data_IF_003726805727
#
_entry.id   IF_003726805727
#
_cell.length_a   1.000
_cell.length_b   1.000
_cell.length_c   1.000
_cell.angle_alpha   90.00
_cell.angle_beta   90.00
_cell.angle_gamma   90.00
#
_symmetry.space_group_name_H-M   'P 1'
#
loop_
_entity.id
_entity.type
_entity.pdbx_description
1 polymer ?
#
# COMPACT_ATOMS: atom_id res chain seq x y z
N UNK A 1 -23.76 4.91 -14.74
CA UNK A 1 -24.93 3.81 -15.31
C UNK A 1 -25.64 4.54 -16.59
N UNK A 2 -24.96 5.92 -16.75
CA UNK A 2 -25.69 6.81 -18.36
C UNK A 2 -24.97 6.17 -19.23
N UNK A 3 -25.66 6.62 -20.30
CA UNK A 3 -25.33 6.70 -21.97
C UNK A 3 -24.36 8.08 -22.26
N UNK A 4 -23.36 7.60 -23.24
CA UNK A 4 -22.26 8.47 -23.65
C UNK A 4 -22.88 9.84 -23.74
N UNK A 5 -24.31 9.74 -24.72
CA UNK A 5 -25.36 10.81 -25.10
C UNK A 5 -25.65 11.62 -23.79
N UNK A 6 -25.89 10.80 -22.85
CA UNK A 6 -26.74 11.46 -21.52
C UNK A 6 -25.61 12.26 -20.56
N UNK A 7 -24.17 11.70 -20.67
CA UNK A 7 -22.95 12.55 -19.99
C UNK A 7 -23.10 13.41 -20.76
N UNK A 8 -22.62 14.04 -21.85
CA UNK A 8 -22.39 14.78 -22.46
C UNK A 8 -23.86 16.06 -22.73
N UNK A 9 -24.93 15.33 -23.05
CA UNK A 9 -25.90 16.46 -22.70
C UNK A 9 -26.52 17.12 -21.26
N UNK A 10 -26.59 15.83 -20.38
CA UNK A 10 -26.51 16.34 -18.87
C UNK A 10 -25.86 15.60 -17.74
N UNK A 11 -25.10 16.18 -17.19
CA UNK A 11 -24.26 15.56 -16.47
C UNK A 11 -24.63 15.39 -14.99
N UNK A 12 -25.60 15.92 -14.62
CA UNK A 12 -26.02 16.12 -13.32
C UNK A 12 -27.52 15.11 -13.50
N UNK A 13 -28.43 15.33 -14.44
CA UNK A 13 -29.61 14.63 -14.84
C UNK A 13 -29.63 13.31 -13.82
N UNK A 14 -30.77 12.80 -13.55
CA UNK A 14 -30.64 11.15 -13.00
C UNK A 14 -30.63 10.15 -14.55
N UNK A 15 -29.96 8.85 -14.63
CA UNK A 15 -30.14 8.15 -15.90
C UNK A 15 -31.64 8.11 -15.77
N UNK A 16 -31.80 8.01 -17.45
CA UNK A 16 -33.30 7.61 -18.12
C UNK A 16 -33.41 6.22 -17.78
N UNK A 17 -32.38 5.33 -17.93
CA UNK A 17 -32.20 3.56 -17.81
C UNK A 17 -30.60 3.53 -17.23
N UNK A 18 -30.69 2.85 -16.14
CA UNK A 18 -29.43 2.37 -15.61
C UNK A 18 -28.88 1.44 -16.60
N UNK A 19 -27.64 1.65 -17.54
CA UNK A 19 -27.05 0.98 -18.51
C UNK A 19 -25.79 -0.05 -17.68
N UNK A 20 -26.20 -0.70 -17.44
CA UNK A 20 -25.70 -2.00 -16.72
C UNK A 20 -24.30 -2.64 -17.65
N UNK A 21 -24.42 -2.10 -19.15
CA UNK A 21 -23.39 -3.05 -20.58
C UNK A 21 -22.60 -1.92 -20.25
N UNK A 22 -22.00 -0.40 -19.37
CA UNK A 22 -20.87 -0.05 -19.54
C UNK A 22 -20.11 -0.48 -18.58
N UNK A 23 -20.40 -1.77 -17.15
CA UNK A 23 -20.02 -2.18 -16.26
C UNK A 23 -19.39 -3.27 -16.49
N UNK A 24 -20.21 -4.15 -17.67
CA UNK A 24 -19.92 -5.26 -18.59
C UNK A 24 -18.17 -5.28 -19.45
N UNK A 25 -18.81 -3.74 -20.05
CA UNK A 25 -17.68 -3.68 -21.30
C UNK A 25 -16.67 -3.27 -20.71
N UNK A 26 -16.54 -2.51 -19.22
CA UNK A 26 -15.26 -2.00 -18.97
C UNK A 26 -14.59 -2.99 -18.76
N UNK A 27 -15.09 -3.66 -18.00
CA UNK A 27 -14.75 -4.92 -16.89
C UNK A 27 -13.60 -5.72 -17.85
N UNK A 28 -14.42 -5.93 -19.56
CA UNK A 28 -13.80 -6.71 -20.13
C UNK A 28 -13.06 -6.34 -20.88
N UNK A 29 -12.63 -4.70 -21.79
CA UNK A 29 -11.58 -3.59 -21.90
C UNK A 29 -11.10 -3.99 -21.22
N UNK A 30 -10.80 -3.68 -20.04
CA UNK A 30 -9.51 -3.47 -19.00
C UNK A 30 -9.35 -4.59 -18.82
N UNK A 31 -9.49 -5.54 -19.54
CA UNK A 31 -9.40 -7.36 -18.80
C UNK A 31 -8.76 -6.96 -17.84
N UNK A 32 -10.20 -6.84 -16.39
CA UNK A 32 -10.31 -6.55 -15.25
C UNK A 32 -9.59 -7.64 -14.20
N UNK A 33 -9.99 -9.30 -14.79
CA UNK A 33 -9.30 -10.46 -13.88
C UNK A 33 -8.03 -10.22 -13.91
N UNK A 34 -7.08 -9.90 -14.98
CA UNK A 34 -5.59 -9.77 -14.87
C UNK A 34 -5.00 -9.18 -14.31
N UNK A 35 -5.24 -7.69 -14.07
CA UNK A 35 -5.25 -6.44 -13.56
C UNK A 35 -5.81 -6.16 -12.50
N UNK A 36 -6.41 -6.89 -12.05
CA UNK A 36 -7.05 -7.01 -10.31
C UNK A 36 -5.57 -8.11 -10.08
N UNK A 37 -5.31 -9.29 -10.20
CA UNK A 37 -4.63 -10.30 -10.15
C UNK A 37 -3.06 -9.55 -9.69
N UNK A 38 -2.60 -8.55 -10.54
CA UNK A 38 -1.31 -7.44 -10.71
C UNK A 38 -1.24 -6.50 -9.54
N UNK A 39 -2.90 -6.12 -9.96
CA UNK A 39 -2.70 -4.57 -8.33
C UNK A 39 -2.31 -5.82 -6.73
N UNK A 40 -3.71 -6.87 -6.81
CA UNK A 40 -3.44 -7.44 -5.52
C UNK A 40 -1.32 -7.93 -5.28
N UNK A 41 -1.20 -8.44 -6.43
CA UNK A 41 0.27 -8.76 -6.19
C UNK A 41 1.21 -8.20 -5.47
N UNK A 42 1.10 -6.83 -6.65
CA UNK A 42 2.21 -5.86 -5.99
C UNK A 42 1.90 -5.22 -4.78
N UNK A 43 0.81 -5.19 -4.20
CA UNK A 43 0.25 -4.89 -2.82
C UNK A 43 0.63 -5.67 -2.05
N UNK A 44 0.09 -6.79 -2.11
CA UNK A 44 0.53 -7.82 -1.34
C UNK A 44 2.02 -8.30 -0.90
N UNK A 45 2.52 -8.08 -2.15
CA UNK A 45 3.97 -8.05 -2.06
C UNK A 45 4.63 -6.92 -0.95
N UNK A 46 4.09 -6.08 -1.52
CA UNK A 46 4.87 -4.58 -1.38
C UNK A 46 4.37 -4.61 0.58
N UNK A 47 3.09 -4.54 0.90
CA UNK A 47 2.68 -4.73 2.25
C UNK A 47 3.20 -5.65 3.26
N UNK A 48 3.57 -7.13 2.35
CA UNK A 48 4.71 -7.83 3.51
C UNK A 48 5.68 -7.71 3.71
N UNK A 49 6.32 -7.27 2.55
CA UNK A 49 7.89 -6.99 3.03
C UNK A 49 8.09 -5.30 3.88
N UNK A 50 7.53 -4.66 3.67
CA UNK A 50 6.86 -2.95 4.62
C UNK A 50 6.94 -3.62 5.79
N UNK A 51 6.03 -4.70 6.43
CA UNK A 51 5.56 -5.12 7.59
C UNK A 51 7.16 -6.20 8.37
N UNK A 52 7.32 -6.39 7.21
CA UNK A 52 8.66 -7.53 7.81
C UNK A 52 9.35 -6.63 7.93
N UNK A 53 9.98 -5.89 7.23
CA UNK A 53 11.36 -4.66 7.47
C UNK A 53 11.35 -4.10 8.18
N UNK A 54 10.05 -3.25 8.29
CA UNK A 54 10.07 -2.07 9.51
C UNK A 54 9.56 -3.00 10.79
N UNK A 55 9.16 -3.82 11.30
CA UNK A 55 9.05 -4.66 12.39
C UNK A 55 10.03 -4.88 13.13
N UNK A 56 10.91 -5.55 12.35
CA UNK A 56 12.08 -5.88 12.65
C UNK A 56 13.43 -4.63 12.43
N UNK A 57 13.14 -4.02 12.03
CA UNK A 57 14.02 -2.59 11.77
C UNK A 57 13.67 -1.74 13.13
N UNK A 58 12.08 -1.49 13.57
CA UNK A 58 11.36 -0.67 14.50
C UNK A 58 12.36 -1.30 15.67
N UNK A 59 12.00 -2.52 16.05
CA UNK A 59 11.96 -3.26 17.20
C UNK A 59 13.88 -3.61 17.45
N UNK A 60 14.42 -3.81 16.80
CA UNK A 60 16.26 -3.60 16.99
C UNK A 60 16.24 -2.31 17.42
N UNK A 61 15.65 -1.59 16.47
CA UNK A 61 16.34 0.22 17.02
C UNK A 61 15.69 0.61 18.27
N UNK A 62 14.44 0.00 18.37
CA UNK A 62 14.07 0.89 19.94
C UNK A 62 14.49 0.66 21.05
N UNK A 63 15.27 -1.24 20.92
CA UNK A 63 15.76 -1.92 21.92
C UNK A 63 17.26 -1.15 22.41
N UNK A 64 17.74 -1.12 21.35
CA UNK A 64 19.22 -0.50 21.18
C UNK A 64 19.22 0.94 21.33
N UNK A 65 19.56 1.73 22.68
CA UNK A 65 20.16 2.33 23.08
C UNK A 65 21.41 3.24 23.17
N UNK A 66 21.76 3.76 21.91
CA UNK A 66 22.86 3.58 21.26
C UNK A 66 22.57 5.11 20.51
N UNK A 67 23.74 6.07 20.37
CA UNK A 67 23.97 6.85 19.42
C UNK A 67 23.50 6.58 18.33
N UNK A 68 24.16 5.65 17.62
CA UNK A 68 24.24 4.74 16.29
C UNK A 68 22.37 4.64 15.98
N UNK A 69 22.18 4.00 16.86
CA UNK A 69 20.77 3.27 16.59
C UNK A 69 19.63 4.99 16.38
N UNK A 70 19.95 5.80 17.67
CA UNK A 70 19.28 7.00 16.81
C UNK A 70 19.31 7.94 15.96
N UNK A 71 20.36 7.49 15.11
CA UNK A 71 20.87 8.03 13.90
C UNK A 71 20.74 7.62 12.91
N UNK A 72 20.54 6.30 12.93
CA UNK A 72 19.88 5.03 12.01
C UNK A 72 18.55 5.37 11.91
N UNK A 73 17.97 5.54 12.87
CA UNK A 73 16.37 5.52 12.87
C UNK A 73 16.14 7.25 12.21
N UNK A 74 17.08 8.02 12.53
CA UNK A 74 16.92 9.07 11.79
C UNK A 74 16.56 8.94 10.25
N UNK A 75 17.76 9.11 9.98
CA UNK A 75 18.27 8.73 8.33
C UNK A 75 17.15 7.17 7.64
N UNK A 76 16.50 6.60 8.30
CA UNK A 76 15.74 5.20 7.89
C UNK A 76 14.39 6.22 7.99
N UNK A 77 13.64 7.43 8.90
CA UNK A 77 12.91 7.72 8.56
C UNK A 77 12.49 9.40 7.51
N UNK A 78 13.93 9.26 7.28
CA UNK A 78 13.98 10.88 6.59
C UNK A 78 13.45 10.93 5.42
N UNK A 79 13.63 9.83 4.49
CA UNK A 79 12.70 10.13 3.11
C UNK A 79 11.07 9.97 3.36
N UNK A 80 10.68 9.79 4.79
CA UNK A 80 9.03 9.99 4.28
C UNK A 80 8.77 11.69 4.18
N UNK A 81 9.98 12.53 4.44
CA UNK A 81 9.44 14.29 4.93
C UNK A 81 9.82 14.40 3.28
N UNK A 82 10.55 13.89 2.10
CA UNK A 82 11.01 14.14 0.60
C UNK A 82 9.83 13.64 0.28
N UNK A 83 8.98 14.62 -0.78
CA UNK A 83 8.00 14.52 -1.82
C UNK A 83 8.80 13.57 -2.78
N UNK A 84 8.14 12.45 -3.29
CA UNK A 84 7.91 11.58 -4.43
C UNK A 84 8.77 12.09 -5.49
N UNK A 85 8.06 13.07 -5.74
CA UNK A 85 8.65 13.80 -7.09
C UNK A 85 9.77 13.59 -7.44
N UNK A 86 10.47 14.33 -5.89
CA UNK A 86 12.06 15.06 -6.19
C UNK A 86 13.05 13.88 -6.38
N UNK A 87 12.65 12.49 -6.43
CA UNK A 87 13.70 11.60 -6.31
C UNK A 87 12.93 10.22 -7.60
N UNK A 88 11.63 10.35 -7.80
CA UNK A 88 11.12 9.58 -9.10
C UNK A 88 11.78 9.05 -10.29
N UNK A 89 13.02 10.06 -10.86
CA UNK A 89 13.14 9.84 -12.05
C UNK A 89 14.55 9.01 -11.42
N UNK A 90 15.60 8.75 -10.29
CA UNK A 90 16.39 8.44 -9.76
C UNK A 90 16.19 7.35 -9.14
N UNK A 91 14.69 6.95 -8.70
CA UNK A 91 13.84 5.98 -8.53
C UNK A 91 14.14 5.04 -9.52
N UNK A 92 13.48 4.60 -10.57
CA UNK A 92 13.57 3.98 -11.88
C UNK A 92 14.65 4.22 -12.75
N UNK A 93 15.46 4.67 -12.51
CA UNK A 93 16.83 4.24 -12.87
C UNK A 93 17.75 2.99 -12.24
N UNK A 94 17.47 3.15 -10.66
CA UNK A 94 17.83 1.88 -9.68
C UNK A 94 16.99 0.92 -9.87
N UNK A 95 15.17 1.25 -9.78
CA UNK A 95 14.72 0.19 -10.50
C UNK A 95 14.67 -0.23 -12.06
N UNK A 96 15.27 -0.54 -12.81
CA UNK A 96 16.06 -0.97 -14.01
C UNK A 96 17.19 -1.28 -14.12
N UNK A 97 18.35 -0.99 -13.14
CA UNK A 97 19.29 -1.43 -12.49
C UNK A 97 18.78 -2.63 -12.51
N UNK A 98 18.28 -2.80 -11.16
CA UNK A 98 17.48 -4.08 -10.50
C UNK A 98 16.85 -4.90 -10.96
N UNK A 99 16.14 -4.66 -12.45
CA UNK A 99 15.32 -5.38 -13.24
C UNK A 99 13.97 -5.62 -12.90
N UNK A 100 13.76 -4.74 -11.88
CA UNK A 100 12.36 -4.30 -11.65
C UNK A 100 11.36 -4.20 -12.54
N UNK A 101 11.54 -3.26 -13.50
CA UNK A 101 10.73 -2.58 -14.39
C UNK A 101 9.69 -3.89 -15.60
N UNK A 102 8.72 -3.73 -15.23
CA UNK A 102 7.75 -4.48 -16.30
C UNK A 102 7.04 -5.12 -15.50
N UNK A 103 7.10 -5.26 -13.89
CA UNK A 103 6.27 -6.75 -13.57
C UNK A 103 5.88 -5.99 -12.26
N UNK A 104 5.19 -6.97 -11.85
CA UNK A 104 4.01 -6.20 -10.87
C UNK A 104 4.71 -7.07 -9.50
N UNK A 105 5.57 -7.68 -9.36
CA UNK A 105 6.32 -8.03 -8.35
C UNK A 105 7.49 -7.13 -7.90
N UNK A 106 7.69 -6.66 -9.06
CA UNK A 106 9.25 -5.55 -9.11
C UNK A 106 8.76 -4.42 -8.44
N UNK A 107 7.16 -3.73 -9.10
CA UNK A 107 6.43 -2.84 -8.16
C UNK A 107 6.24 -3.01 -6.72
N UNK A 108 6.27 -3.93 -6.09
CA UNK A 108 5.77 -4.55 -4.92
C UNK A 108 6.96 -4.59 -4.05
N UNK A 109 8.51 -5.16 -4.70
CA UNK A 109 9.80 -4.61 -3.83
C UNK A 109 10.06 -3.08 -4.10
N UNK A 110 10.14 -2.61 -4.90
CA UNK A 110 9.89 -0.71 -4.42
C UNK A 110 9.23 -0.21 -4.13
N UNK A 111 7.94 -0.62 -3.71
CA UNK A 111 7.07 -0.25 -2.06
C UNK A 111 7.78 -0.89 -1.03
N UNK A 112 8.20 -1.43 -0.45
CA UNK A 112 9.34 -1.99 0.55
C UNK A 112 9.91 -0.06 1.25
N UNK A 113 10.87 0.36 0.14
CA UNK A 113 11.38 1.34 0.14
C UNK A 113 10.96 2.60 0.82
N UNK A 114 9.78 2.67 -0.36
CA UNK A 114 8.46 4.24 -0.33
C UNK A 114 7.82 3.95 1.00
N UNK A 115 7.26 2.72 1.71
CA UNK A 115 6.37 2.44 2.94
C UNK A 115 7.50 2.85 4.07
N UNK A 116 8.48 1.66 3.93
CA UNK A 116 9.19 1.42 5.19
C UNK A 116 9.55 2.66 6.15
N UNK A 117 9.57 3.89 5.14
CA UNK A 117 10.05 4.92 6.32
C UNK A 117 8.87 5.13 8.00
N UNK A 118 7.26 5.37 7.21
CA UNK A 118 6.26 5.22 8.16
C UNK A 118 5.98 4.40 8.43
N UNK A 119 6.06 2.90 8.37
CA UNK A 119 6.12 1.72 9.15
C UNK A 119 6.66 1.80 10.33
N UNK A 120 8.24 2.23 9.70
CA UNK A 120 9.48 2.09 10.82
C UNK A 120 9.10 2.96 12.26
N UNK A 121 8.72 4.07 12.00
CA UNK A 121 8.14 5.25 12.73
C UNK A 121 7.36 4.79 13.78
N UNK A 122 6.15 3.75 13.17
CA UNK A 122 4.84 3.44 14.02
C UNK A 122 5.35 2.38 14.77
N UNK A 123 6.39 1.39 14.14
CA UNK A 123 6.82 0.07 15.03
C UNK A 123 7.47 0.53 16.30
N UNK A 124 8.64 1.82 15.53
CA UNK A 124 9.44 2.24 16.71
C UNK A 124 8.44 2.64 18.28
N UNK A 125 7.51 3.82 17.89
CA UNK A 125 6.86 3.95 18.44
C UNK A 125 5.89 2.90 19.67
N UNK A 126 5.31 1.92 19.01
CA UNK A 126 4.74 0.76 19.66
C UNK A 126 5.69 -0.07 20.44
N UNK A 127 6.95 -0.49 19.66
CA UNK A 127 7.64 -1.64 20.81
C UNK A 127 8.01 -0.55 22.05
N UNK A 128 8.52 0.80 22.16
CA UNK A 128 8.56 1.53 23.35
C UNK A 128 7.85 1.16 24.21
N UNK A 129 6.33 0.69 23.92
CA UNK A 129 5.16 0.60 24.73
C UNK A 129 5.54 -1.26 25.56
N UNK A 130 6.07 -1.91 25.14
CA UNK A 130 6.20 -3.37 25.71
C UNK A 130 6.99 -3.35 26.27
N UNK A 131 6.84 -3.74 27.42
CA UNK A 131 8.11 -4.11 28.67
C UNK A 131 9.38 -4.61 27.89
N UNK A 132 9.88 -4.08 28.39
CA UNK A 132 11.66 -5.25 27.67
C UNK A 132 11.54 -6.06 28.84
N UNK A 133 11.28 -6.11 30.24
CA UNK A 133 10.98 -7.61 30.83
C UNK A 133 11.14 -8.54 30.04
N UNK A 134 9.62 -8.45 28.86
CA UNK A 134 9.06 -9.63 28.32
C UNK A 134 10.90 -10.30 27.25
N UNK A 135 11.55 -9.22 26.92
CA UNK A 135 13.13 -9.78 26.25
C UNK A 135 13.81 -10.43 26.65
N UNK A 136 13.93 -10.20 28.42
CA UNK A 136 15.08 -10.37 28.91
C UNK A 136 14.33 -12.17 29.24
N UNK A 137 13.26 -11.99 30.13
CA UNK A 137 12.59 -13.19 29.95
C UNK A 137 12.79 -14.60 28.84
N UNK A 138 12.48 -14.00 27.75
CA UNK A 138 12.52 -14.54 26.59
C UNK A 138 14.14 -15.29 26.60
N UNK A 139 14.95 -14.46 26.84
CA UNK A 139 16.18 -15.04 26.49
C UNK A 139 16.97 -15.92 27.61
N UNK A 140 16.52 -15.41 29.05
CA UNK A 140 16.55 -16.68 30.07
C UNK A 140 15.97 -17.74 29.86
N UNK A 141 15.04 -17.95 28.91
CA UNK A 141 14.47 -19.12 28.74
C UNK A 141 15.22 -19.86 27.28
N UNK A 142 15.96 -19.32 27.06
CA UNK A 142 16.75 -19.59 26.03
C UNK A 142 16.51 -19.55 24.34
N UNK A 143 15.62 -18.36 24.88
CA UNK A 143 14.98 -18.34 22.93
C UNK A 143 16.19 -17.31 22.33
N UNK A 144 16.10 -17.70 20.98
CA UNK A 144 17.45 -16.60 19.89
C UNK A 144 15.90 -14.88 19.62
N UNK A 145 17.04 -14.38 19.86
CA UNK A 145 16.39 -12.60 19.83
C UNK A 145 15.34 -12.95 18.60
N UNK A 146 15.52 -13.42 17.50
CA UNK A 146 14.67 -13.94 16.00
C UNK A 146 12.86 -14.85 16.51
N UNK A 147 13.57 -15.54 17.32
CA UNK A 147 12.47 -16.25 18.16
C UNK A 147 11.95 -15.75 19.10
N UNK A 148 12.36 -14.28 20.01
CA UNK A 148 11.36 -13.88 21.20
C UNK A 148 11.13 -12.74 20.05
N UNK A 149 11.32 -12.05 19.22
CA UNK A 149 10.40 -11.43 18.42
C UNK A 149 9.24 -11.78 17.91
N UNK A 150 9.33 -12.90 16.79
CA UNK A 150 8.36 -13.42 16.03
C UNK A 150 7.27 -13.93 17.23
N UNK A 151 7.58 -14.86 18.20
CA UNK A 151 6.90 -15.49 18.90
C UNK A 151 6.00 -14.74 20.29
N UNK A 152 6.64 -13.66 20.95
CA UNK A 152 6.53 -12.90 21.95
C UNK A 152 6.28 -11.51 21.64
N UNK A 153 6.79 -10.66 20.80
CA UNK A 153 6.92 -8.93 20.44
C UNK A 153 5.96 -9.13 19.61
N UNK A 154 6.43 -9.37 17.89
CA UNK A 154 5.30 -9.37 17.63
C UNK A 154 3.86 -9.28 17.51
N UNK A 155 3.44 -10.37 17.77
CA UNK A 155 2.05 -11.21 18.32
C UNK A 155 1.63 -9.17 19.26
N UNK A 156 2.27 -8.62 20.03
CA UNK A 156 1.99 -7.90 21.08
C UNK A 156 1.83 -6.64 20.10
N UNK A 157 2.31 -6.49 19.06
CA UNK A 157 2.46 -5.61 17.99
C UNK A 157 1.57 -5.57 16.96
N UNK A 158 0.58 -6.45 17.11
CA UNK A 158 -0.74 -6.69 16.24
C UNK A 158 -1.74 -5.26 16.19
N UNK A 159 -2.23 -4.12 17.13
CA UNK A 159 -2.68 -3.10 16.87
C UNK A 159 -2.07 -2.08 15.74
N UNK A 160 -0.66 -2.34 15.80
CA UNK A 160 0.00 -1.12 15.28
C UNK A 160 0.25 -1.94 13.82
N UNK A 161 0.38 -3.37 13.60
CA UNK A 161 0.62 -3.99 12.37
C UNK A 161 -0.70 -4.07 11.52
N UNK A 162 -1.64 -3.98 12.25
CA UNK A 162 -2.79 -3.60 11.41
C UNK A 162 -2.88 -2.14 10.76
N UNK A 163 -3.18 -1.33 11.57
CA UNK A 163 -2.38 -0.21 11.10
C UNK A 163 -1.66 -0.14 9.82
N UNK A 164 -0.63 -0.25 9.92
CA UNK A 164 0.66 -0.33 8.62
C UNK A 164 0.25 -1.05 7.52
N UNK A 165 -0.90 -2.11 7.67
CA UNK A 165 -0.88 -3.09 6.94
C UNK A 165 -2.31 -1.96 5.98
N UNK A 166 -3.16 -1.61 6.85
CA UNK A 166 -4.36 -0.92 6.27
C UNK A 166 -3.80 0.32 5.62
N UNK A 167 -2.84 1.21 6.45
CA UNK A 167 -2.09 2.49 5.45
C UNK A 167 -1.57 1.97 3.96
N UNK A 168 -0.98 1.07 4.26
CA UNK A 168 -0.03 0.42 2.94
C UNK A 168 -0.64 0.22 1.94
N UNK A 169 -1.56 -0.95 2.35
CA UNK A 169 -2.74 -1.34 1.29
C UNK A 169 -3.31 -0.49 0.54
N UNK A 170 -4.09 0.84 1.13
CA UNK A 170 -4.47 1.67 1.00
C UNK A 170 -3.99 2.73 -0.12
N UNK A 171 -3.13 2.58 0.20
CA UNK A 171 -2.16 3.67 -0.73
C UNK A 171 -1.72 2.59 -1.93
N UNK A 172 -0.93 1.62 -1.75
CA UNK A 172 -0.50 1.17 -3.02
C UNK A 172 -1.23 0.84 -3.65
N UNK A 173 -2.76 0.57 -3.11
CA UNK A 173 -3.67 0.19 -4.21
C UNK A 173 -3.99 0.89 -5.33
N UNK A 174 -4.32 2.26 -4.48
CA UNK A 174 -4.82 3.20 -5.30
C UNK A 174 -3.69 4.44 -6.10
N UNK A 175 -2.05 3.62 -5.71
CA UNK A 175 -1.44 4.21 -6.50
C UNK A 175 -1.08 4.33 -7.71
N UNK A 176 -1.20 5.15 -8.83
CA UNK A 176 -1.43 5.61 -10.03
C UNK A 176 0.34 5.55 -10.48
N UNK A 177 1.06 6.88 -9.60
CA UNK A 177 2.52 7.45 -10.59
C UNK A 177 3.48 6.16 -10.42
N UNK A 178 3.81 5.97 -9.79
CA UNK A 178 5.31 4.85 -9.51
C UNK A 178 5.04 3.55 -10.64
N UNK A 179 3.42 3.12 -10.92
CA UNK A 179 3.22 1.91 -11.70
C UNK A 179 2.68 2.34 -12.89
N UNK A 180 2.49 3.63 -13.25
CA UNK A 180 2.87 4.48 -14.67
C UNK A 180 4.49 4.79 -15.13
N UNK A 181 5.08 4.70 -14.09
CA UNK A 181 6.68 4.98 -14.58
C UNK A 181 7.70 3.99 -14.87
N UNK A 182 6.77 2.54 -14.05
CA UNK A 182 7.56 1.46 -13.68
C UNK A 182 6.94 0.38 -14.78
N UNK A 183 5.99 0.43 -15.00
CA UNK A 183 4.76 -0.81 -15.84
C UNK A 183 4.19 -0.39 -17.46
N UNK A 184 4.43 0.53 -17.49
CA UNK A 184 3.42 1.18 -18.64
C UNK A 184 4.13 0.89 -20.35
N UNK A 185 5.44 0.35 -20.02
CA UNK A 185 6.31 -0.53 -21.22
C UNK A 185 5.68 -1.65 -21.26
N UNK A 186 5.15 -2.49 -20.35
CA UNK A 186 4.54 -3.95 -20.35
C UNK A 186 2.87 -3.85 -20.35
N UNK A 187 2.16 -3.66 -21.30
CA UNK A 187 0.70 -4.39 -21.69
C UNK A 187 0.27 -5.29 -20.52
N UNK A 188 1.16 -6.01 -20.32
CA UNK A 188 0.81 -7.49 -19.45
C UNK A 188 0.08 -7.20 -18.29
N UNK A 189 1.59 -6.10 -17.82
CA UNK A 189 1.78 -5.95 -16.07
C UNK A 189 0.83 -4.91 -15.34
N UNK A 190 -0.06 -3.80 -16.36
CA UNK A 190 -0.66 -3.16 -15.89
C UNK A 190 -1.65 -3.36 -14.51
N UNK A 191 -1.36 -2.17 -13.53
CA UNK A 191 -2.81 -2.49 -12.21
C UNK A 191 -3.78 -1.87 -12.78
N UNK A 192 -4.86 -2.19 -12.21
CA UNK A 192 -5.69 -1.85 -12.14
C UNK A 192 -6.19 -0.19 -12.27
N UNK A 193 -5.82 0.61 -11.67
CA UNK A 193 -5.64 2.59 -11.63
C UNK A 193 -5.09 2.50 -13.20
N UNK A 194 -3.86 1.98 -13.30
CA UNK A 194 -3.62 2.36 -15.01
C UNK A 194 -3.84 2.02 -15.97
N UNK A 195 -4.81 0.15 -16.11
CA UNK A 195 -5.38 -0.01 -16.91
C UNK A 195 -6.71 1.34 -16.98
N UNK A 196 -8.04 1.54 -16.06
CA UNK A 196 -8.84 2.35 -15.56
C UNK A 196 -8.54 3.74 -16.40
N UNK A 197 -7.42 4.17 -16.52
CA UNK A 197 -6.52 5.38 -17.00
C UNK A 197 -6.54 5.24 -18.64
N UNK A 198 -6.39 4.06 -18.90
CA UNK A 198 -6.56 3.84 -20.81
C UNK A 198 -7.84 4.18 -21.12
N UNK A 199 -9.09 4.47 -20.66
CA UNK A 199 -9.97 5.39 -21.35
C UNK A 199 -10.11 6.51 -20.92
N UNK A 200 -9.27 7.37 -20.85
CA UNK A 200 -8.90 8.77 -20.74
C UNK A 200 -7.83 8.60 -22.33
N UNK A 201 -8.32 8.55 -23.39
CA UNK A 201 -7.70 8.97 -24.53
C UNK A 201 -7.35 10.18 -25.07
N UNK A 202 -6.22 10.39 -25.61
CA UNK A 202 -5.63 11.68 -25.87
C UNK A 202 -6.20 12.47 -26.86
N UNK A 203 -7.47 12.03 -27.50
CA UNK A 203 -8.49 12.38 -28.64
C UNK A 203 -9.70 12.14 -28.39
N UNK A 204 -10.30 10.96 -27.64
CA UNK A 204 -11.70 10.60 -27.14
C UNK A 204 -11.90 9.91 -25.94
N UNK A 205 -12.72 11.09 -24.95
CA UNK A 205 -12.89 10.16 -23.46
C UNK A 205 -13.93 9.46 -23.72
N UNK A 206 -14.04 7.95 -23.63
CA UNK A 206 -15.23 7.37 -23.36
C UNK A 206 -15.49 7.90 -21.60
N UNK A 207 -16.62 8.90 -21.60
CA UNK A 207 -16.61 8.99 -20.26
C UNK A 207 -17.41 7.50 -19.37
N UNK A 208 -18.68 6.86 -20.43
CA UNK A 208 -19.35 6.26 -19.50
C UNK A 208 -18.51 4.76 -19.24
N UNK A 209 -17.55 4.26 -19.81
CA UNK A 209 -16.85 3.02 -19.35
C UNK A 209 -15.42 3.76 -18.56
N UNK A 210 -14.75 5.30 -18.93
CA UNK A 210 -14.32 5.52 -17.74
C UNK A 210 -14.70 5.33 -16.60
N UNK A 211 -16.00 6.27 -16.14
CA UNK A 211 -16.35 6.30 -14.97
C UNK A 211 -16.93 4.43 -14.03
N UNK A 212 -17.32 3.73 -14.98
CA UNK A 212 -17.55 2.68 -14.65
C UNK A 212 -15.85 1.84 -14.65
N UNK A 213 -14.84 1.88 -15.01
CA UNK A 213 -13.81 1.24 -14.98
C UNK A 213 -13.48 2.42 -13.40
N UNK A 214 -13.44 3.07 -13.15
CA UNK A 214 -12.87 3.82 -11.92
C UNK A 214 -13.63 3.31 -10.71
N UNK A 215 -14.74 2.95 -10.94
CA UNK A 215 -15.48 2.41 -9.59
C UNK A 215 -15.40 0.95 -9.45
N UNK A 216 -14.92 0.27 -10.67
CA UNK A 216 -14.19 -0.89 -10.48
C UNK A 216 -13.09 -1.28 -9.94
N UNK A 217 -12.13 -0.43 -10.18
CA UNK A 217 -10.91 -0.19 -9.48
C UNK A 217 -10.91 -0.20 -7.89
N UNK A 218 -11.74 1.38 -7.63
CA UNK A 218 -12.10 1.72 -6.28
C UNK A 218 -13.23 0.55 -5.11
N UNK A 219 -13.74 0.17 -6.02
CA UNK A 219 -14.79 -1.05 -5.30
C UNK A 219 -13.92 -2.18 -4.18
N UNK A 220 -12.86 -2.77 -4.81
CA UNK A 220 -11.91 -3.73 -3.90
C UNK A 220 -10.99 -3.29 -2.75
N UNK A 221 -10.91 -1.86 -2.96
CA UNK A 221 -10.54 -0.70 -1.65
C UNK A 221 -11.20 -0.95 -0.52
N UNK A 222 -12.79 -0.49 -1.45
CA UNK A 222 -13.64 0.27 -0.26
C UNK A 222 -14.26 -1.06 0.66
N UNK A 223 -14.12 -2.19 0.13
CA UNK A 223 -14.47 -3.87 0.49
C UNK A 223 -13.34 -4.13 1.82
N UNK A 224 -12.25 -3.87 1.42
CA UNK A 224 -11.11 -4.17 2.04
C UNK A 224 -11.24 -3.27 3.14
N UNK A 225 -10.97 -2.19 3.06
CA UNK A 225 -11.19 -0.68 3.98
C UNK A 225 -12.49 -0.96 5.16
N UNK A 226 -13.68 -1.64 4.82
CA UNK A 226 -14.92 -1.61 5.60
C UNK A 226 -14.68 -2.96 6.38
N UNK A 227 -13.77 -4.37 5.65
CA UNK A 227 -13.54 -5.17 6.47
C UNK A 227 -12.88 -4.91 7.52
N UNK A 228 -12.08 -4.12 7.75
CA UNK A 228 -10.66 -3.90 8.53
C UNK A 228 -10.99 -2.50 9.46
N UNK A 229 -11.98 -1.50 9.54
CA UNK A 229 -12.18 -0.55 9.80
C UNK A 229 -12.54 -0.35 11.36
N UNK A 230 -12.88 -1.96 11.22
CA UNK A 230 -13.39 -2.08 13.10
C UNK A 230 -11.81 -2.04 13.68
N UNK A 231 -11.05 -2.92 13.27
CA UNK A 231 -9.46 -3.30 13.98
C UNK A 231 -8.84 -1.77 14.10
N UNK A 232 -8.76 -1.13 12.75
CA UNK A 232 -8.37 0.16 13.14
C UNK A 232 -8.89 0.96 14.17
N UNK A 233 -10.11 1.43 14.52
CA UNK A 233 -10.74 1.88 15.66
C UNK A 233 -9.84 1.65 16.97
N UNK A 234 -10.25 0.39 17.18
CA UNK A 234 -9.73 -0.66 17.86
C UNK A 234 -8.13 0.00 18.62
N UNK A 235 -7.41 -0.35 17.68
CA UNK A 235 -5.96 0.21 17.48
C UNK A 235 -5.53 1.29 17.90
N UNK A 236 -5.88 2.26 17.53
CA UNK A 236 -6.20 3.84 17.69
C UNK A 236 -6.61 4.17 19.39
N UNK A 237 -7.87 3.83 19.94
CA UNK A 237 -8.07 3.85 20.97
C UNK A 237 -7.43 3.36 21.84
N UNK A 238 -6.70 2.10 21.95
CA UNK A 238 -5.57 1.16 22.83
C UNK A 238 -4.45 2.35 23.13
N UNK A 239 -3.65 3.26 21.52
CA UNK A 239 -2.77 4.24 21.67
C UNK A 239 -3.07 5.25 23.20
N UNK A 240 -4.08 5.84 22.78
CA UNK A 240 -4.75 7.07 23.00
C UNK A 240 -5.27 6.75 24.90
N UNK A 241 -5.63 5.85 24.95
CA UNK A 241 -5.88 5.87 27.03
C UNK A 241 -4.57 5.02 27.26
N UNK A 242 -3.43 5.93 27.33
CA UNK A 242 -2.29 6.39 28.25
C UNK A 242 -2.52 7.48 28.93
N UNK A 243 -3.39 7.56 30.03
CA UNK A 243 -3.23 8.72 30.89
C UNK A 243 -2.58 7.63 32.14
#
# INVERSE_FOLDING_TARGET
FKTFSEITSDVIAFPKRLVWENFQNAFKIMNYPRYFMNTLLATTVGVCGVVLVSSLAGYKLSRTKTRYSFIMFMILIAPMMIPFHSFMISLVKVAKELRLIGSPLGLGVLYWGLGASLALFMYHGAVKSVPQELDDCALIDGASPLRAFFQIIFPLLQPVTVSVVVINTMWMWNDFLLPLLVLSGSKKSLTLQLAAYNFFGLYKVEWNFAMAGVLLTILPAILFYLSLQRYIIKGMVAGAVKT
#
